data_IF_862269990312
#
_entry.id   IF_862269990312
#
_cell.length_a   1.000
_cell.length_b   1.000
_cell.length_c   1.000
_cell.angle_alpha   90.00
_cell.angle_beta   90.00
_cell.angle_gamma   90.00
#
_symmetry.space_group_name_H-M   'P 1'
#
loop_
_entity.id
_entity.type
_entity.pdbx_description
1 polymer ?
#
# COMPACT_ATOMS: atom_id res chain seq x y z
N UNK A 1 -3.72 -23.54 -3.39
CA UNK A 1 -4.18 -22.59 -3.28
C UNK A 1 -4.07 -21.36 -3.83
N UNK A 2 -4.41 -20.75 -4.38
CA UNK A 2 -4.60 -19.42 -5.62
C UNK A 2 -5.03 -18.28 -5.08
N UNK A 3 -4.60 -16.83 -5.21
CA UNK A 3 -4.85 -15.71 -4.76
C UNK A 3 -6.07 -15.77 -4.82
N UNK A 4 -7.41 -16.33 -5.87
CA UNK A 4 -8.57 -16.01 -5.67
C UNK A 4 -9.09 -17.15 -4.70
N UNK A 5 -8.64 -18.22 -4.37
CA UNK A 5 -9.18 -18.93 -3.55
C UNK A 5 -9.26 -17.86 -2.13
N UNK A 6 -8.12 -17.24 -2.12
CA UNK A 6 -8.51 -16.09 -0.78
C UNK A 6 -9.18 -15.07 -0.82
N UNK A 7 -9.52 -14.50 -1.82
CA UNK A 7 -10.56 -13.85 -2.72
C UNK A 7 -11.79 -14.26 -1.86
N UNK A 8 -12.25 -15.27 -2.36
CA UNK A 8 -13.63 -15.86 -2.30
C UNK A 8 -13.81 -16.66 -0.88
N UNK A 9 -12.48 -16.52 -0.33
CA UNK A 9 -12.54 -16.96 1.43
C UNK A 9 -13.05 -15.53 1.98
N UNK A 10 -12.90 -14.16 1.51
CA UNK A 10 -13.64 -13.16 2.11
C UNK A 10 -14.15 -11.47 0.96
N UNK A 11 -14.87 -12.91 0.42
CA UNK A 11 -15.50 -12.01 -1.07
C UNK A 11 -16.43 -10.56 -0.50
N UNK A 12 -17.06 -10.71 0.73
CA UNK A 12 -17.84 -9.58 0.69
C UNK A 12 -16.90 -8.36 1.76
N UNK A 13 -15.75 -8.24 1.96
CA UNK A 13 -15.01 -7.47 2.22
C UNK A 13 -14.44 -6.94 1.44
N UNK A 14 -13.50 -8.36 0.27
CA UNK A 14 -13.15 -7.69 -1.08
C UNK A 14 -14.33 -6.86 -1.79
N UNK A 15 -15.24 -7.19 -2.26
CA UNK A 15 -16.48 -6.34 -3.01
C UNK A 15 -16.23 -5.21 -1.86
N UNK A 16 -16.79 -4.81 -0.99
CA UNK A 16 -16.67 -3.71 0.37
C UNK A 16 -15.25 -2.79 -0.16
N UNK A 17 -14.21 -3.54 -0.10
CA UNK A 17 -12.93 -2.44 -0.32
C UNK A 17 -12.89 -2.22 -2.05
N UNK A 18 -12.95 -2.66 -3.27
CA UNK A 18 -12.81 -2.78 -4.62
C UNK A 18 -14.28 -2.04 -5.08
N UNK A 19 -15.30 -2.31 -4.30
CA UNK A 19 -16.05 -1.23 -4.91
C UNK A 19 -16.95 0.08 -3.73
N UNK A 20 -16.36 0.07 -2.99
CA UNK A 20 -16.18 1.34 -1.82
C UNK A 20 -16.79 2.65 -2.56
N UNK A 21 -17.26 3.59 -1.86
CA UNK A 21 -17.90 4.89 -2.53
C UNK A 21 -17.13 5.59 -3.36
N UNK A 22 -15.51 5.66 -2.41
CA UNK A 22 -14.73 6.15 -2.46
C UNK A 22 -14.41 6.11 -3.91
N UNK A 23 -14.05 5.03 -4.48
CA UNK A 23 -13.62 4.39 -5.45
C UNK A 23 -14.88 4.56 -6.42
N UNK A 24 -15.98 4.41 -6.15
CA UNK A 24 -17.22 4.66 -7.56
C UNK A 24 -17.35 6.45 -7.51
N UNK A 25 -16.93 7.35 -6.64
CA UNK A 25 -17.15 8.68 -6.75
C UNK A 25 -15.48 9.05 -7.62
N UNK A 26 -14.52 8.58 -7.42
CA UNK A 26 -13.41 8.74 -8.37
C UNK A 26 -13.72 8.12 -9.80
N UNK A 27 -14.08 7.52 -9.90
CA UNK A 27 -14.31 7.02 -11.08
C UNK A 27 -15.14 7.89 -12.11
N UNK A 28 -16.10 8.16 -11.35
CA UNK A 28 -17.24 9.35 -11.96
C UNK A 28 -16.56 10.73 -12.05
N UNK A 29 -15.54 10.94 -11.53
CA UNK A 29 -14.72 12.36 -11.21
C UNK A 29 -15.69 13.62 -10.17
N UNK A 30 -16.00 12.39 -9.48
CA UNK A 30 -17.20 13.31 -8.35
C UNK A 30 -16.72 13.22 -6.86
N UNK A 31 -15.35 12.88 -6.60
CA UNK A 31 -15.31 12.37 -5.12
C UNK A 31 -14.49 14.06 -5.13
N UNK A 32 -14.91 14.56 -3.55
CA UNK A 32 -14.52 16.30 -3.04
C UNK A 32 -13.13 16.22 -3.36
N UNK A 33 -12.88 17.39 -3.78
CA UNK A 33 -11.34 17.10 -3.68
C UNK A 33 -10.78 17.51 -2.53
N UNK A 34 -10.96 18.06 -1.35
CA UNK A 34 -10.86 17.66 -0.41
C UNK A 34 -10.66 16.61 0.11
N UNK A 35 -11.19 15.14 -0.13
CA UNK A 35 -11.10 13.98 0.20
C UNK A 35 -9.98 13.67 -0.81
N UNK A 36 -10.01 13.55 -1.53
CA UNK A 36 -8.99 13.48 -2.65
C UNK A 36 -7.26 13.75 -2.04
N UNK A 37 -6.90 15.15 -2.31
CA UNK A 37 -5.61 15.37 -1.59
C UNK A 37 -5.68 14.73 0.10
N UNK A 38 -6.52 14.94 0.52
CA UNK A 38 -6.32 13.73 2.19
C UNK A 38 -6.23 12.92 1.76
N UNK A 39 -6.78 11.69 1.02
CA UNK A 39 -6.36 10.43 0.84
C UNK A 39 -4.98 10.34 0.15
N UNK A 40 -3.88 10.96 -0.74
CA UNK A 40 -2.64 11.18 -1.20
C UNK A 40 -2.20 11.46 -0.40
N UNK A 41 -2.51 12.58 0.13
CA UNK A 41 -1.12 12.26 1.51
C UNK A 41 -1.18 11.28 2.29
N UNK A 42 -2.19 10.53 2.86
CA UNK A 42 -1.56 9.57 3.87
C UNK A 42 -1.48 8.29 3.19
N UNK A 43 -1.68 8.19 1.70
CA UNK A 43 -0.98 7.46 0.64
C UNK A 43 0.51 7.06 0.24
N UNK A 44 0.70 8.38 0.58
CA UNK A 44 2.12 8.74 0.59
C UNK A 44 3.01 8.06 2.12
N UNK A 45 2.10 8.33 3.01
CA UNK A 45 2.89 7.82 4.15
C UNK A 45 2.35 5.86 4.82
N UNK A 46 1.19 5.77 3.47
CA UNK A 46 1.11 4.41 3.42
C UNK A 46 2.06 3.95 2.71
N UNK A 47 2.71 4.17 1.41
CA UNK A 47 3.42 3.77 0.76
C UNK A 47 4.93 3.58 1.31
N UNK A 48 5.34 4.58 1.98
CA UNK A 48 6.73 4.63 2.77
C UNK A 48 6.49 3.39 3.73
N UNK A 49 5.51 3.14 4.48
CA UNK A 49 5.34 1.67 5.27
C UNK A 49 5.54 0.32 4.55
N UNK A 50 4.87 0.41 3.66
CA UNK A 50 4.73 -0.54 2.33
C UNK A 50 6.31 -1.04 1.47
N UNK A 51 6.78 0.04 1.30
CA UNK A 51 8.49 -0.41 0.99
C UNK A 51 9.25 -0.45 2.42
N UNK A 52 8.69 -0.24 3.39
CA UNK A 52 9.37 -0.90 4.87
C UNK A 52 9.37 -2.26 4.81
N UNK A 53 7.64 -2.97 4.26
CA UNK A 53 7.26 -4.08 4.43
C UNK A 53 7.73 -4.53 3.21
N UNK A 54 8.08 -4.41 2.43
CA UNK A 54 8.98 -5.30 0.92
C UNK A 54 10.53 -5.41 1.16
N UNK A 55 11.06 -3.87 1.77
CA UNK A 55 12.44 -4.49 2.24
C UNK A 55 12.58 -5.73 3.81
N UNK A 56 11.32 -5.43 4.14
CA UNK A 56 11.25 -6.95 5.62
C UNK A 56 11.48 -8.40 5.01
N UNK A 57 10.66 -7.91 3.62
CA UNK A 57 10.21 -9.68 2.80
C UNK A 57 12.14 -10.06 2.41
N UNK A 58 13.02 -8.94 1.94
CA UNK A 58 14.31 -8.97 2.31
C UNK A 58 15.18 -9.65 2.90
N UNK A 59 14.72 -8.91 4.12
CA UNK A 59 14.93 -9.75 5.17
C UNK A 59 14.87 -11.16 5.91
N UNK A 60 13.36 -10.92 5.89
CA UNK A 60 13.33 -12.62 6.06
C UNK A 60 13.10 -13.50 5.08
N UNK A 61 13.89 -13.39 3.93
CA UNK A 61 14.20 -14.55 2.98
C UNK A 61 15.35 -15.97 3.19
N UNK A 62 15.34 -16.43 2.99
CA UNK A 62 15.83 -17.43 3.36
C UNK A 62 17.31 -18.09 2.50
N UNK A 63 16.95 -17.46 1.26
CA UNK A 63 17.40 -17.54 -0.03
C UNK A 63 18.40 -16.36 -0.71
N UNK A 64 19.22 -16.38 -1.18
CA UNK A 64 19.11 -15.09 -2.51
C UNK A 64 18.12 -15.39 -3.58
N UNK A 65 17.53 -16.07 -3.49
CA UNK A 65 16.42 -16.25 -5.05
C UNK A 65 15.72 -15.35 -4.49
N UNK A 66 14.94 -15.67 -3.65
CA UNK A 66 13.86 -14.78 -2.51
C UNK A 66 14.38 -13.56 -2.19
N UNK A 67 15.24 -13.33 -1.77
CA UNK A 67 15.49 -11.69 -1.48
C UNK A 67 15.34 -10.94 -3.25
N UNK A 68 15.96 -11.42 -4.14
CA UNK A 68 15.95 -11.26 -5.33
C UNK A 68 14.45 -10.59 -5.92
N UNK A 69 13.77 -11.85 -5.33
CA UNK A 69 12.10 -11.68 -6.20
C UNK A 69 11.50 -10.27 -5.10
N UNK A 70 11.89 -10.23 -4.13
CA UNK A 70 11.33 -8.88 -3.43
C UNK A 70 12.10 -7.52 -3.76
N UNK A 71 12.96 -7.68 -5.00
CA UNK A 71 14.09 -6.48 -4.61
C UNK A 71 13.39 -5.85 -5.69
N UNK A 72 12.55 -5.99 -7.05
CA UNK A 72 11.74 -5.35 -7.88
C UNK A 72 11.17 -4.29 -7.18
N UNK A 73 9.60 -5.30 -5.96
CA UNK A 73 9.27 -4.20 -5.58
C UNK A 73 9.68 -3.21 -4.74
N UNK A 74 10.40 -3.25 -4.14
CA UNK A 74 11.68 -2.15 -3.12
C UNK A 74 11.93 -1.07 -4.40
N UNK A 75 12.40 -1.51 -5.34
CA UNK A 75 12.64 -0.26 -6.52
C UNK A 75 12.16 0.43 -6.80
N UNK A 76 10.85 -0.16 -7.40
CA UNK A 76 9.33 0.19 -8.12
C UNK A 76 8.77 1.14 -6.99
N UNK A 77 8.67 0.78 -5.53
CA UNK A 77 8.00 1.91 -4.48
C UNK A 77 8.85 2.77 -4.26
N UNK A 78 10.34 2.65 -4.16
CA UNK A 78 11.08 4.15 -3.62
C UNK A 78 11.47 5.05 -5.18
N UNK A 79 11.56 4.22 -6.07
CA UNK A 79 12.28 4.97 -7.10
C UNK A 79 11.01 5.52 -8.13
N UNK A 80 9.89 5.27 -8.13
CA UNK A 80 9.34 5.37 -9.28
C UNK A 80 7.62 5.78 -8.53
N UNK A 81 7.21 4.79 -7.65
CA UNK A 81 5.75 5.15 -7.11
C UNK A 81 5.87 6.51 -6.17
N UNK A 82 6.84 6.50 -4.94
CA UNK A 82 6.70 7.90 -4.43
C UNK A 82 7.10 9.02 -5.05
N UNK A 83 7.87 8.95 -5.87
CA UNK A 83 8.45 10.08 -6.91
C UNK A 83 7.05 10.29 -7.83
N UNK A 84 6.29 9.73 -8.49
CA UNK A 84 5.49 9.98 -9.00
C UNK A 84 4.22 10.65 -8.34
N UNK A 85 3.99 10.10 -7.19
CA UNK A 85 3.04 10.56 -6.03
C UNK A 85 3.31 12.09 -5.63
N UNK A 86 4.95 12.19 -5.60
CA UNK A 86 5.41 13.50 -5.17
C UNK A 86 4.72 14.75 -6.23
N UNK A 87 5.77 14.27 -7.50
CA UNK A 87 5.09 14.97 -8.54
C UNK A 87 3.98 15.37 -8.70
N UNK A 88 2.92 14.23 -8.61
CA UNK A 88 1.70 14.46 -9.07
C UNK A 88 0.72 15.41 -7.70
N UNK A 89 1.14 15.06 -6.53
CA UNK A 89 1.02 16.32 -5.11
C UNK A 89 1.22 17.32 -5.72
N UNK A 90 2.38 17.74 -6.12
CA UNK A 90 3.23 19.12 -6.71
C UNK A 90 1.99 19.92 -7.41
N UNK A 91 1.60 19.29 -8.18
CA UNK A 91 0.41 20.14 -8.90
C UNK A 91 -0.74 21.17 -8.57
N UNK A 92 -0.70 20.71 -6.94
CA UNK A 92 -1.50 21.70 -5.72
C UNK A 92 -1.08 22.31 -5.08
N UNK A 93 0.62 22.00 -5.30
CA UNK A 93 1.39 23.01 -4.17
C UNK A 93 1.82 22.15 -2.85
N UNK A 94 1.60 20.94 -3.17
CA UNK A 94 1.46 19.77 -2.13
C UNK A 94 3.76 19.84 -2.25
N UNK A 95 4.19 19.62 -1.39
CA UNK A 95 5.96 19.10 -1.55
C UNK A 95 6.01 17.84 -0.67
N UNK A 96 6.94 17.03 -0.79
CA UNK A 96 7.40 15.77 -0.61
C UNK A 96 7.45 16.40 1.50
N UNK A 97 8.33 17.06 1.67
CA UNK A 97 8.21 17.83 3.39
C UNK A 97 6.91 17.84 3.81
N UNK A 98 5.57 18.64 3.29
CA UNK A 98 4.61 18.66 3.67
C UNK A 98 4.20 17.19 4.11
N UNK A 99 3.78 16.26 3.08
CA UNK A 99 3.58 14.81 2.86
C UNK A 99 4.21 13.90 4.39
N UNK A 100 5.54 14.68 4.48
CA UNK A 100 6.69 13.72 5.37
C UNK A 100 6.04 14.34 6.49
N UNK A 101 5.65 15.13 6.63
CA UNK A 101 5.17 15.95 8.23
C UNK A 101 3.66 16.03 8.70
N UNK A 102 3.07 15.44 7.73
CA UNK A 102 1.45 14.51 8.08
C UNK A 102 1.73 13.46 8.97
N UNK A 103 0.20 13.67 10.09
CA UNK A 103 0.12 12.64 10.91
C UNK A 103 -0.23 11.40 9.73
N UNK A 104 0.38 10.38 10.55
CA UNK A 104 -0.58 9.02 10.12
C UNK A 104 -1.95 9.08 10.58
N UNK A 105 -3.10 8.99 9.67
CA UNK A 105 -4.67 8.89 10.40
C UNK A 105 -4.84 7.29 10.87
N UNK A 106 -5.73 7.06 11.19
CA UNK A 106 -6.07 5.63 12.30
C UNK A 106 -5.71 4.43 11.16
N UNK A 107 -6.33 4.70 10.16
CA UNK A 107 -6.41 3.49 9.00
C UNK A 107 -5.32 3.42 8.10
N UNK A 108 -4.19 4.40 8.38
CA UNK A 108 -2.67 4.07 7.55
C UNK A 108 -2.43 3.74 8.67
N UNK A 109 -2.49 3.72 9.56
CA UNK A 109 -1.38 3.23 11.47
C UNK A 109 -1.78 1.67 11.13
N UNK A 110 -2.99 1.62 11.35
CA UNK A 110 -3.76 0.28 11.55
C UNK A 110 -3.50 -0.80 10.68
N UNK A 111 -3.61 -0.02 8.92
CA UNK A 111 -3.35 -1.31 8.47
C UNK A 111 -1.75 -1.38 7.91
N UNK A 112 -0.77 -0.40 8.09
CA UNK A 112 0.29 -0.62 7.60
C UNK A 112 1.40 -1.44 8.93
N UNK A 113 0.78 -1.46 10.06
CA UNK A 113 0.87 -1.78 11.57
C UNK A 113 0.94 -3.12 11.60
N UNK A 114 -0.75 -3.86 11.20
CA UNK A 114 -0.96 -4.96 10.77
C UNK A 114 0.04 -5.84 9.92
N UNK A 115 0.36 -5.16 8.90
CA UNK A 115 1.35 -6.10 7.63
C UNK A 115 2.95 -6.14 8.43
N UNK A 116 3.42 -5.35 8.79
CA UNK A 116 4.38 -5.29 9.45
C UNK A 116 4.83 -6.05 10.07
N UNK A 117 3.56 -6.16 11.55
CA UNK A 117 3.64 -6.90 12.47
C UNK A 117 3.19 -8.83 12.27
N UNK A 118 2.47 -8.68 10.91
CA UNK A 118 2.53 -9.83 10.63
C UNK A 118 4.06 -10.53 9.86
N UNK A 119 4.62 -10.05 9.00
CA UNK A 119 5.73 -9.63 8.75
C UNK A 119 6.72 -10.40 9.76
N UNK A 120 6.86 -9.52 10.66
CA UNK A 120 7.55 -9.93 11.77
C UNK A 120 7.52 -10.77 12.57
N UNK A 121 6.77 -10.87 13.18
CA UNK A 121 5.69 -12.16 13.64
C UNK A 121 6.07 -13.69 12.91
N UNK A 122 5.52 -13.75 11.82
CA UNK A 122 5.39 -14.86 10.91
C UNK A 122 6.53 -15.42 10.11
N UNK A 123 6.27 -16.01 9.23
CA UNK A 123 7.34 -16.68 7.89
C UNK A 123 7.02 -15.59 6.75
N UNK A 124 7.55 -15.43 5.66
CA UNK A 124 7.31 -14.64 4.64
C UNK A 124 6.35 -14.89 3.74
N UNK A 125 5.63 -16.05 4.04
CA UNK A 125 4.27 -16.10 3.35
C UNK A 125 3.12 -15.83 4.23
N UNK A 126 3.40 -15.26 5.37
CA UNK A 126 2.19 -14.43 6.41
C UNK A 126 2.27 -12.98 5.88
N UNK A 127 3.59 -12.88 5.35
CA UNK A 127 3.51 -11.09 5.27
C UNK A 127 3.11 -10.72 3.93
N UNK A 128 3.76 -11.67 2.99
CA UNK A 128 3.05 -11.60 1.41
C UNK A 128 1.62 -11.64 1.72
N UNK A 129 1.17 -12.74 2.45
CA UNK A 129 -0.41 -12.86 2.66
C UNK A 129 -1.31 -11.43 2.99
N UNK A 130 -0.05 -10.76 4.03
CA UNK A 130 -0.68 -9.25 3.96
C UNK A 130 -0.32 -8.45 3.11
N UNK A 131 0.47 -8.54 2.35
CA UNK A 131 0.79 -7.57 1.17
C UNK A 131 -0.45 -7.41 -0.01
N UNK A 132 -1.01 -8.61 -0.07
CA UNK A 132 -1.27 -8.99 -1.11
C UNK A 132 -2.51 -8.42 -1.59
N UNK A 133 -3.70 -7.80 -0.41
CA UNK A 133 -4.65 -6.91 -0.67
C UNK A 133 -4.24 -5.79 -1.84
N UNK A 134 -3.63 -4.96 -0.80
CA UNK A 134 -3.28 -4.01 -1.64
C UNK A 134 -2.39 -4.08 -3.06
N UNK A 135 -2.01 -4.95 -3.36
CA UNK A 135 -0.94 -5.35 -4.70
C UNK A 135 -2.24 -5.81 -5.72
N UNK A 136 -3.11 -6.71 -5.01
CA UNK A 136 -4.56 -7.39 -6.35
C UNK A 136 -5.32 -5.84 -6.47
N UNK A 137 -5.99 -5.50 -5.29
CA UNK A 137 -7.04 -4.75 -5.29
C UNK A 137 -6.89 -3.37 -6.42
N UNK A 138 -5.63 -2.65 -6.42
CA UNK A 138 -4.83 -1.83 -7.02
C UNK A 138 -4.83 -2.35 -8.89
N UNK A 139 -4.76 -3.78 -8.69
CA UNK A 139 -4.37 -3.91 -10.13
C UNK A 139 -5.52 -3.99 -11.38
#
# INVERSE_FOLDING_TARGET
>A
MNHQDLINACQSEWQGYTEHEFVQQLAKGQLEQKAYLHYLKQDFLFLKQYARAYALAIYKAKTLTQMREAVPSVAALLESEIGHHVSYCSQWGITEADMEAETEDFGTVAYTRYVLDAGMTGELVDLYAALAPCAIGYA
#
